data_IF_589329433997
#
_entry.id   IF_589329433997
#
_cell.length_a   1.000
_cell.length_b   1.000
_cell.length_c   1.000
_cell.angle_alpha   90.00
_cell.angle_beta   90.00
_cell.angle_gamma   90.00
#
_symmetry.space_group_name_H-M   'P 1'
#
loop_
_entity.id
_entity.type
_entity.pdbx_description
1 polymer ?
#
# COMPACT_ATOMS: atom_id res chain seq x y z
N UNK A 1 3.90 -0.84 -12.79
CA UNK A 1 2.60 -0.32 -12.51
C UNK A 1 3.78 1.09 -12.47
N UNK A 2 3.23 2.43 -12.52
CA UNK A 2 3.60 3.45 -11.67
C UNK A 2 2.77 4.36 -10.80
N UNK A 3 3.29 5.13 -10.07
CA UNK A 3 2.88 5.52 -8.74
C UNK A 3 3.48 6.32 -8.10
N UNK A 4 3.16 7.65 -7.91
CA UNK A 4 4.19 8.11 -7.11
C UNK A 4 3.46 9.47 -5.76
N UNK A 5 4.02 9.19 -5.05
CA UNK A 5 3.64 9.48 -3.51
C UNK A 5 5.01 9.87 -2.20
N UNK A 6 4.21 9.87 -1.06
CA UNK A 6 4.81 10.19 0.29
C UNK A 6 4.97 9.53 1.40
N UNK A 7 6.18 8.46 1.90
CA UNK A 7 6.48 8.36 2.72
C UNK A 7 6.35 9.55 4.33
N UNK A 8 5.90 8.81 5.46
CA UNK A 8 5.90 9.71 6.67
C UNK A 8 6.10 8.50 8.10
N UNK A 9 6.78 9.22 8.94
CA UNK A 9 7.22 8.59 10.09
C UNK A 9 6.66 9.61 11.25
N UNK A 10 5.71 8.82 12.22
CA UNK A 10 5.35 9.84 13.79
C UNK A 10 6.42 9.13 14.51
N UNK A 11 7.48 9.37 14.94
CA UNK A 11 8.23 8.61 16.35
C UNK A 11 7.32 8.50 17.13
N UNK A 12 6.60 9.75 17.38
CA UNK A 12 5.67 9.49 19.02
C UNK A 12 4.70 8.47 19.03
N UNK A 13 4.20 8.46 17.93
CA UNK A 13 2.98 7.42 17.39
C UNK A 13 3.35 5.57 16.98
N UNK A 14 4.50 5.79 16.69
CA UNK A 14 4.98 4.44 15.91
C UNK A 14 4.30 4.60 14.75
N UNK A 15 4.18 5.41 14.21
CA UNK A 15 3.33 5.23 12.89
C UNK A 15 3.43 5.59 11.65
N UNK A 16 4.03 4.83 10.52
CA UNK A 16 4.18 4.55 9.29
C UNK A 16 2.82 4.87 8.84
N UNK A 17 3.56 5.36 7.26
CA UNK A 17 2.29 6.23 6.45
C UNK A 17 3.14 6.12 4.97
N UNK A 18 2.30 5.44 3.95
CA UNK A 18 2.35 5.58 2.83
C UNK A 18 1.17 5.90 1.92
N UNK A 19 1.53 7.26 1.19
CA UNK A 19 0.34 8.11 0.27
C UNK A 19 0.69 7.94 -0.50
N UNK A 20 0.04 7.49 -1.63
CA UNK A 20 0.66 7.37 -3.08
C UNK A 20 -0.68 7.15 -4.46
N UNK A 21 -0.86 7.81 -5.49
CA UNK A 21 -1.61 7.83 -6.45
C UNK A 21 -1.04 6.76 -7.89
N UNK A 22 -2.25 6.45 -8.60
CA UNK A 22 -1.82 5.75 -9.44
C UNK A 22 -2.38 6.58 -10.34
N UNK A 23 -1.74 6.73 -11.69
CA UNK A 23 -1.90 7.73 -12.79
C UNK A 23 -3.53 6.52 -13.38
N UNK A 24 -4.29 6.05 -12.90
CA UNK A 24 -5.11 5.57 -13.26
C UNK A 24 -6.33 6.35 -12.46
N UNK A 25 -6.22 7.58 -11.72
CA UNK A 25 -7.20 8.08 -10.99
C UNK A 25 -7.53 6.93 -9.50
N UNK A 26 -6.23 6.33 -8.78
CA UNK A 26 -6.78 5.80 -7.36
C UNK A 26 -5.58 6.84 -6.29
N UNK A 27 -5.81 7.07 -5.81
CA UNK A 27 -5.39 7.38 -4.23
C UNK A 27 -5.69 6.76 -3.27
N UNK A 28 -4.22 5.97 -2.27
CA UNK A 28 -3.93 5.33 -1.35
C UNK A 28 -3.45 5.97 -0.29
N UNK A 29 -3.76 5.90 1.08
CA UNK A 29 -3.33 6.01 2.64
C UNK A 29 -3.38 5.13 3.35
N UNK A 30 -2.05 4.16 3.24
CA UNK A 30 -2.29 3.01 3.72
C UNK A 30 -1.35 3.68 5.04
N UNK A 31 -1.27 2.79 6.40
CA UNK A 31 -0.78 3.10 7.62
C UNK A 31 -0.51 1.86 8.37
N UNK A 32 0.38 2.34 9.13
CA UNK A 32 0.68 1.32 9.96
C UNK A 32 0.89 1.54 11.67
N UNK A 33 0.59 1.38 12.73
CA UNK A 33 0.98 1.87 14.04
C UNK A 33 1.24 1.17 15.16
N UNK A 34 1.97 1.83 16.30
CA UNK A 34 2.66 0.72 16.87
C UNK A 34 4.18 0.18 16.63
N UNK A 35 4.68 0.18 14.99
CA UNK A 35 6.00 0.10 14.44
C UNK A 35 7.03 0.48 15.24
N UNK A 36 8.16 -0.25 16.13
CA UNK A 36 9.04 0.00 16.68
C UNK A 36 10.22 0.88 15.86
N UNK A 37 10.77 1.78 16.71
CA UNK A 37 11.94 2.68 15.94
C UNK A 37 12.89 1.91 15.00
N UNK A 38 12.84 0.73 15.44
CA UNK A 38 14.19 -0.62 15.10
C UNK A 38 13.24 -1.52 14.12
N UNK A 39 12.17 -1.58 13.95
CA UNK A 39 11.63 -2.22 13.55
C UNK A 39 11.99 -2.48 11.91
N UNK A 40 13.34 -3.78 11.04
CA UNK A 40 13.05 -4.37 10.22
C UNK A 40 11.83 -4.66 9.33
N UNK A 41 10.96 -4.76 9.57
CA UNK A 41 9.66 -5.46 8.57
C UNK A 41 8.35 -4.95 9.65
N UNK A 42 7.63 -4.67 8.06
CA UNK A 42 5.63 -3.80 9.03
C UNK A 42 5.23 -3.87 7.97
N UNK A 43 3.87 -3.97 8.23
CA UNK A 43 2.88 -4.11 7.24
C UNK A 43 1.57 -3.05 7.01
N UNK A 44 1.77 -2.15 6.24
CA UNK A 44 0.63 -1.03 6.02
C UNK A 44 -0.30 -1.61 5.35
N UNK A 45 -1.59 -0.62 5.32
CA UNK A 45 -2.72 -1.31 5.30
C UNK A 45 -3.50 0.31 4.99
N UNK A 46 -4.42 -0.13 3.79
CA UNK A 46 -5.41 0.65 3.44
C UNK A 46 -6.64 0.07 3.21
N UNK A 47 -7.47 0.32 3.32
CA UNK A 47 -9.51 -0.13 3.11
C UNK A 47 -10.30 1.57 2.65
N UNK A 48 -11.12 0.36 1.31
CA UNK A 48 -12.07 1.28 1.15
C UNK A 48 -12.90 1.87 1.92
N UNK A 49 -13.41 3.26 1.79
CA UNK A 49 -14.54 3.78 3.29
C UNK A 49 -13.71 4.04 4.30
N UNK A 50 -12.25 3.28 4.99
CA UNK A 50 -12.06 3.90 6.10
C UNK A 50 -11.71 5.42 6.28
N UNK A 51 -12.29 6.23 7.39
CA UNK A 51 -11.57 7.67 7.34
C UNK A 51 -10.07 8.13 7.67
N UNK A 52 -9.29 7.41 7.80
CA UNK A 52 -7.86 7.48 8.58
C UNK A 52 -6.53 7.17 7.18
N UNK A 53 -7.14 5.80 6.81
CA UNK A 53 -6.11 4.93 6.24
C UNK A 53 -7.07 4.53 4.67
N UNK A 54 -7.61 5.26 3.80
CA UNK A 54 -8.43 5.01 3.36
C UNK A 54 -8.16 5.00 1.21
N UNK A 55 -8.46 4.78 1.00
CA UNK A 55 -8.91 3.94 -0.88
C UNK A 55 -9.59 5.18 -1.02
N UNK A 56 -9.64 6.18 -2.14
CA UNK A 56 -10.39 6.62 -3.36
C UNK A 56 -10.27 6.35 -4.57
N UNK A 57 -10.96 6.55 -5.59
CA UNK A 57 -10.73 5.73 -7.14
C UNK A 57 -11.92 7.12 -8.05
N UNK A 58 -12.04 7.18 -8.90
CA UNK A 58 -12.48 7.69 -10.13
C UNK A 58 -13.95 6.74 -10.13
N UNK A 59 -15.15 7.64 -10.60
CA UNK A 59 -15.91 7.09 -10.88
C UNK A 59 -16.55 5.35 -12.07
N UNK A 60 -15.17 5.62 -12.75
CA UNK A 60 -15.07 4.48 -13.45
C UNK A 60 -14.70 3.15 -12.93
N UNK A 61 -13.64 3.34 -11.76
CA UNK A 61 -12.95 2.20 -11.68
C UNK A 61 -13.95 1.74 -10.47
N UNK A 62 -14.44 2.71 -9.37
CA UNK A 62 -15.84 2.46 -8.14
C UNK A 62 -17.05 1.64 -8.80
N UNK A 63 -16.98 1.98 -9.97
CA UNK A 63 -18.10 1.10 -10.47
C UNK A 63 -17.86 -0.48 -11.49
N UNK A 64 -16.79 -0.48 -11.37
CA UNK A 64 -16.49 -1.79 -12.63
C UNK A 64 -15.38 -2.49 -12.21
N UNK A 65 -14.52 -1.38 -11.31
CA UNK A 65 -12.99 -2.62 -11.12
C UNK A 65 -12.20 -1.91 -9.49
N UNK A 66 -13.03 -1.67 -8.26
CA UNK A 66 -12.55 -1.07 -6.89
C UNK A 66 -12.11 -1.90 -6.33
N UNK A 67 -10.65 -1.03 -6.21
CA UNK A 67 -9.81 -1.57 -4.90
C UNK A 67 -10.35 -1.25 -3.19
N UNK A 68 -10.66 -2.46 -2.80
CA UNK A 68 -11.23 -2.30 -1.87
C UNK A 68 -10.29 -2.66 -0.42
N UNK A 69 -8.80 -3.23 -0.67
CA UNK A 69 -7.99 -3.29 0.00
C UNK A 69 -7.10 -3.36 -0.29
N UNK A 70 -5.89 -2.91 0.21
CA UNK A 70 -4.58 -2.57 0.00
C UNK A 70 -3.72 -3.04 1.47
N UNK A 71 -2.73 -4.43 0.68
CA UNK A 71 -1.74 -4.24 2.14
C UNK A 71 -0.12 -4.22 1.63
N UNK A 72 0.85 -3.88 2.40
CA UNK A 72 2.26 -4.14 1.86
C UNK A 72 2.60 -4.29 2.95
N UNK A 73 3.57 -5.65 3.09
CA UNK A 73 4.98 -5.47 3.80
C UNK A 73 6.12 -5.14 3.19
N UNK A 74 6.71 -4.65 4.11
CA UNK A 74 8.01 -3.96 3.76
C UNK A 74 8.76 -4.82 4.49
N UNK A 75 10.55 -4.80 3.88
CA UNK A 75 11.50 -5.56 4.88
C UNK A 75 12.52 -5.03 4.51
N UNK A 76 13.41 -4.51 5.32
CA UNK A 76 14.67 -4.33 5.46
C UNK A 76 16.12 -5.45 5.74
N UNK A 77 16.69 -5.65 4.82
CA UNK A 77 17.89 -6.76 4.91
C UNK A 77 18.79 -6.24 5.51
N UNK A 78 19.37 -7.56 6.37
CA UNK A 78 20.79 -6.89 6.84
C UNK A 78 22.23 -6.95 5.29
N UNK A 79 21.62 -7.51 4.56
CA UNK A 79 22.88 -6.86 3.37
C UNK A 79 22.11 -5.59 2.29
N UNK A 80 21.72 -4.53 3.27
CA UNK A 80 21.50 -3.57 2.69
C UNK A 80 20.71 -3.33 1.73
N UNK A 81 19.63 -4.50 1.32
CA UNK A 81 18.52 -4.53 0.19
C UNK A 81 17.26 -4.10 1.28
N UNK A 82 16.37 -4.03 0.15
CA UNK A 82 14.91 -3.52 0.84
C UNK A 82 13.91 -4.48 -0.18
N UNK A 83 12.84 -4.99 0.43
CA UNK A 83 12.02 -5.48 -0.26
C UNK A 83 10.82 -5.34 0.03
N UNK A 84 9.71 -5.57 -0.55
CA UNK A 84 8.28 -5.38 -0.36
C UNK A 84 7.14 -6.89 -1.19
N UNK A 85 6.47 -7.13 -0.57
CA UNK A 85 5.15 -7.53 -1.07
C UNK A 85 4.11 -6.88 -0.68
N UNK A 86 3.19 -6.91 -1.93
CA UNK A 86 2.03 -6.29 -2.17
C UNK A 86 0.70 -6.96 -2.58
N UNK A 87 -0.37 -6.72 -1.93
CA UNK A 87 -2.20 -7.01 -2.08
C UNK A 87 -2.67 -5.91 -2.55
N UNK A 88 -3.15 -5.76 -3.61
CA UNK A 88 -4.50 -4.91 -3.87
C UNK A 88 -5.65 -6.28 -3.89
N UNK A 89 -6.58 -6.06 -3.15
CA UNK A 89 -7.93 -6.77 -3.83
C UNK A 89 -8.87 -5.93 -3.82
N UNK A 90 -8.95 -6.33 -5.36
CA UNK A 90 -10.13 -5.98 -6.66
C UNK A 90 -11.28 -6.22 -6.32
N UNK A 91 -12.49 -5.50 -6.65
CA UNK A 91 -14.38 -6.07 -6.78
C UNK A 91 -13.83 -5.73 -8.26
N UNK A 92 -14.24 -6.82 -8.93
CA UNK A 92 -14.28 -6.29 -10.70
C UNK A 92 -15.61 -6.83 -11.25
N UNK A 93 -16.08 -5.99 -11.85
CA UNK A 93 -17.56 -6.65 -12.61
C UNK A 93 -17.67 -8.22 -13.17
N UNK A 94 -16.06 -7.87 -14.05
CA UNK A 94 -16.08 -9.07 -14.82
C UNK A 94 -15.50 -10.21 -13.81
N UNK A 95 -15.16 -10.48 -12.38
CA UNK A 95 -15.25 -11.71 -11.79
C UNK A 95 -16.17 -11.71 -10.63
N UNK A 96 -16.67 -12.83 -9.92
CA UNK A 96 -17.78 -12.77 -9.26
C UNK A 96 -16.82 -12.99 -7.53
N UNK A 97 -15.84 -13.66 -7.62
CA UNK A 97 -14.79 -13.23 -6.39
C UNK A 97 -13.74 -12.15 -6.54
N UNK A 98 -12.97 -11.57 -5.38
CA UNK A 98 -12.47 -10.71 -5.32
C UNK A 98 -11.14 -11.37 -6.39
N UNK A 99 -10.23 -10.14 -6.78
CA UNK A 99 -9.25 -10.78 -7.58
C UNK A 99 -8.21 -10.22 -6.29
N UNK A 100 -7.44 -10.83 -6.01
CA UNK A 100 -6.01 -10.92 -5.12
C UNK A 100 -5.00 -10.17 -6.79
N UNK A 101 -4.88 -9.15 -6.65
CA UNK A 101 -3.39 -8.83 -7.38
C UNK A 101 -2.44 -8.51 -6.59
N UNK A 102 -1.27 -9.11 -6.63
CA UNK A 102 0.12 -9.09 -5.84
C UNK A 102 1.20 -8.36 -6.80
N UNK A 103 1.97 -8.17 -5.78
CA UNK A 103 3.17 -7.91 -6.60
C UNK A 103 4.59 -8.21 -5.72
N UNK A 104 5.65 -8.10 -5.95
CA UNK A 104 6.94 -8.19 -5.11
C UNK A 104 8.22 -7.87 -5.53
N UNK A 105 9.22 -7.74 -4.75
CA UNK A 105 10.67 -7.12 -5.67
C UNK A 105 11.25 -7.08 -4.29
N UNK A 106 12.46 -7.29 -4.69
CA UNK A 106 13.88 -6.88 -3.29
C UNK A 106 14.67 -6.02 -4.55
N UNK A 107 15.05 -4.38 -3.84
CA UNK A 107 15.75 -3.60 -4.86
C UNK A 107 17.16 -3.55 -3.34
N UNK A 108 18.02 -3.16 -4.51
CA UNK A 108 19.14 -3.34 -3.73
C UNK A 108 19.69 -1.45 -4.17
N UNK A 109 20.06 -0.45 -3.53
CA UNK A 109 20.63 0.97 -3.56
C UNK A 109 22.09 1.11 -4.19
N UNK A 110 21.29 2.51 -5.08
CA UNK A 110 22.24 2.37 -6.29
C UNK A 110 22.66 4.02 -6.30
N UNK A 111 22.33 4.88 -5.54
CA UNK A 111 23.00 6.24 -5.15
C UNK A 111 22.64 6.65 -3.56
#
# INVERSE_FOLDING_TARGET
>A
HTEVGYWLWDAAAGEVLRGFVVPRGITVLAGAIGVAADATSFELRAELGDPRYGISENAYLGANASSVRYAAIITVHDDGTWGYEEETTLQMTQFPEPFAHTDRNRMHRVA
#
